data_IF_644956898678
#
_entry.id   IF_644956898678
#
_cell.length_a   1.000
_cell.length_b   1.000
_cell.length_c   1.000
_cell.angle_alpha   90.00
_cell.angle_beta   90.00
_cell.angle_gamma   90.00
#
_symmetry.space_group_name_H-M   'P 1'
#
loop_
_entity.id
_entity.type
_entity.pdbx_description
1 polymer ?
#
# COMPACT_ATOMS: atom_id res chain seq x y z
N UNK A 1 -6.31 -5.64 5.91
CA UNK A 1 -6.00 -4.54 5.15
C UNK A 1 -4.93 -4.84 4.59
N UNK A 2 -5.43 -5.04 3.05
CA UNK A 2 -3.80 -5.19 1.89
C UNK A 2 -3.08 -3.77 2.23
N UNK A 3 -1.71 -3.59 2.20
CA UNK A 3 -0.95 -2.77 2.33
C UNK A 3 -0.44 -2.00 0.44
N UNK A 4 -1.58 -1.64 0.22
CA UNK A 4 -1.01 -0.85 -1.26
C UNK A 4 0.23 -0.81 -1.47
N UNK A 5 1.16 -0.26 -0.64
CA UNK A 5 2.77 0.03 -0.41
C UNK A 5 3.38 -0.78 -0.11
N UNK A 6 3.27 -2.50 -0.50
CA UNK A 6 3.65 -3.27 -0.78
C UNK A 6 4.00 -3.20 -2.53
N UNK A 7 3.22 -2.72 -2.84
CA UNK A 7 3.14 -2.46 -4.95
C UNK A 7 4.76 -1.89 -5.42
N UNK A 8 5.34 -1.35 -4.17
CA UNK A 8 6.29 -0.21 -4.67
C UNK A 8 7.52 -0.70 -4.15
N UNK A 9 7.52 -1.43 -2.70
CA UNK A 9 8.94 -2.17 -2.38
C UNK A 9 8.84 -3.38 -2.74
N UNK A 10 8.26 -4.23 -3.15
CA UNK A 10 7.78 -5.78 -3.26
C UNK A 10 7.17 -5.93 -4.67
N UNK A 11 7.13 -5.35 -5.76
CA UNK A 11 5.99 -5.15 -6.53
C UNK A 11 5.77 -6.83 -7.36
N UNK A 12 6.64 -7.96 -7.41
CA UNK A 12 6.61 -8.81 -7.86
C UNK A 12 5.50 -9.57 -6.83
N UNK A 13 6.10 -9.68 -5.21
CA UNK A 13 5.36 -10.33 -4.59
C UNK A 13 3.75 -9.30 -4.37
N UNK A 14 3.51 -8.52 -4.88
CA UNK A 14 2.38 -7.94 -4.93
C UNK A 14 1.66 -8.51 -5.77
N UNK A 15 2.36 -8.14 -7.12
CA UNK A 15 1.85 -8.79 -8.24
C UNK A 15 1.15 -10.51 -8.41
N UNK A 16 2.21 -10.77 -7.66
CA UNK A 16 1.62 -12.40 -7.39
C UNK A 16 0.94 -12.74 -6.18
N UNK A 17 0.05 -11.68 -5.25
CA UNK A 17 -0.68 -11.79 -4.60
C UNK A 17 -2.06 -11.06 -4.90
N UNK A 18 -1.79 -10.66 -6.24
CA UNK A 18 -3.42 -9.92 -6.82
C UNK A 18 -3.46 -10.96 -8.17
N UNK A 19 -2.75 -11.93 -8.62
CA UNK A 19 -2.48 -13.11 -9.43
C UNK A 19 -3.61 -14.11 -8.96
N UNK A 20 -2.47 -14.53 -7.45
CA UNK A 20 -3.70 -15.40 -6.70
C UNK A 20 -5.11 -15.27 -6.15
N UNK A 21 -5.02 -13.80 -6.26
CA UNK A 21 -6.81 -13.43 -5.87
C UNK A 21 -7.52 -13.20 -6.73
N UNK A 22 -7.02 -12.98 -8.10
CA UNK A 22 -7.98 -12.97 -9.53
C UNK A 22 -8.08 -14.40 -9.61
N UNK A 23 -7.07 -15.39 -10.12
CA UNK A 23 -7.14 -16.76 -10.17
C UNK A 23 -7.55 -17.81 -9.71
N UNK A 24 -7.63 -17.62 -8.28
CA UNK A 24 -8.08 -18.60 -7.10
C UNK A 24 -8.77 -18.18 -6.26
N UNK A 25 -9.57 -18.33 -6.02
CA UNK A 25 -9.72 -19.12 -5.94
C UNK A 25 -9.87 -19.31 -4.40
N UNK A 26 -10.78 -19.89 -3.87
CA UNK A 26 -10.88 -20.81 -3.13
C UNK A 26 -10.18 -21.45 -2.46
N UNK A 27 -9.38 -20.55 -1.48
CA UNK A 27 -8.27 -21.54 -1.06
C UNK A 27 -9.31 -22.37 0.05
N UNK A 28 -9.05 -23.74 -0.47
CA UNK A 28 -10.13 -24.92 -0.35
C UNK A 28 -9.89 -24.84 1.58
N UNK A 29 -10.49 -24.79 2.55
CA UNK A 29 -10.16 -24.65 3.87
C UNK A 29 -9.92 -25.88 4.48
N UNK A 30 -10.11 -26.81 3.75
CA UNK A 30 -10.29 -28.23 4.33
C UNK A 30 -8.13 -28.30 3.79
N UNK A 31 -7.64 -28.03 2.63
CA UNK A 31 -6.50 -27.87 2.24
C UNK A 31 -5.37 -27.41 3.95
N UNK A 32 -6.06 -26.35 3.76
CA UNK A 32 -5.41 -25.27 4.93
C UNK A 32 -5.57 -25.54 5.71
N UNK A 33 -6.58 -26.48 6.40
CA UNK A 33 -6.64 -27.51 7.52
C UNK A 33 -5.60 -28.20 7.53
N UNK A 34 -5.15 -28.87 6.70
CA UNK A 34 -4.66 -29.78 6.61
C UNK A 34 -2.93 -28.90 6.70
N UNK A 35 -3.06 -28.44 5.78
CA UNK A 35 -1.38 -27.35 5.92
C UNK A 35 -1.12 -27.20 7.63
N UNK A 36 -1.81 -26.48 8.20
CA UNK A 36 -1.72 -26.59 9.37
C UNK A 36 -1.38 -26.89 10.16
N UNK A 37 -2.31 -28.35 10.74
CA UNK A 37 -1.88 -29.90 10.88
C UNK A 37 -0.56 -30.29 11.02
N UNK A 38 -0.11 -30.16 9.56
CA UNK A 38 1.75 -30.48 9.04
C UNK A 38 2.30 -29.82 9.38
N UNK A 39 2.05 -28.33 9.43
CA UNK A 39 2.80 -27.46 10.05
C UNK A 39 3.28 -27.70 11.62
N UNK A 40 1.88 -27.58 12.50
CA UNK A 40 2.35 -27.97 14.04
C UNK A 40 2.86 -29.72 14.38
N UNK A 41 2.58 -30.64 13.32
CA UNK A 41 3.25 -31.69 13.42
C UNK A 41 5.15 -31.49 12.87
N UNK A 42 5.09 -30.88 12.03
CA UNK A 42 6.77 -30.98 11.88
C UNK A 42 7.72 -30.50 13.01
N UNK A 43 7.11 -29.91 14.06
CA UNK A 43 8.53 -29.30 14.87
C UNK A 43 8.25 -29.75 16.60
N UNK A 44 6.94 -30.36 17.09
CA UNK A 44 6.65 -29.94 18.74
C UNK A 44 6.97 -28.84 19.25
N UNK A 45 6.05 -27.97 18.20
CA UNK A 45 6.35 -26.39 18.66
C UNK A 45 5.40 -25.93 19.56
N UNK A 46 6.66 -25.48 20.46
CA UNK A 46 6.57 -24.33 21.44
C UNK A 46 5.74 -22.90 20.89
N UNK A 47 4.73 -22.67 21.01
CA UNK A 47 3.68 -21.46 20.07
C UNK A 47 4.74 -20.09 21.06
N UNK A 48 5.43 -20.20 21.24
CA UNK A 48 6.33 -19.23 22.05
C UNK A 48 7.74 -18.84 21.24
N UNK A 49 7.85 -20.09 20.29
CA UNK A 49 9.03 -20.38 19.14
C UNK A 49 8.85 -19.46 18.05
N UNK A 50 10.32 -18.74 17.52
CA UNK A 50 10.53 -18.19 16.63
C UNK A 50 10.84 -18.45 15.22
N UNK A 51 10.22 -18.65 13.98
CA UNK A 51 10.64 -18.87 12.95
C UNK A 51 10.47 -18.04 12.06
N UNK A 52 11.91 -17.84 11.29
CA UNK A 52 12.38 -16.74 10.34
C UNK A 52 11.44 -15.73 10.88
N UNK A 53 12.36 -15.24 11.90
CA UNK A 53 11.35 -13.81 12.65
C UNK A 53 10.32 -13.68 12.30
N UNK A 54 9.33 -14.73 12.80
CA UNK A 54 8.01 -14.83 13.50
C UNK A 54 7.29 -15.49 14.23
N UNK A 55 6.52 -14.92 15.17
CA UNK A 55 6.42 -15.80 16.56
C UNK A 55 5.14 -17.05 16.05
N UNK A 56 5.33 -18.58 15.94
CA UNK A 56 4.33 -19.37 15.92
C UNK A 56 3.56 -19.40 16.06
N UNK A 57 2.88 -18.14 17.20
CA UNK A 57 1.18 -17.35 17.17
C UNK A 57 0.93 -17.40 16.47
N UNK A 58 1.54 -16.42 15.47
CA UNK A 58 0.93 -15.60 14.29
C UNK A 58 1.38 -16.61 12.82
N UNK A 59 2.17 -17.07 12.81
CA UNK A 59 1.83 -18.26 11.78
C UNK A 59 0.18 -18.90 11.72
N UNK A 60 0.45 -19.36 12.53
CA UNK A 60 -1.13 -20.23 12.90
C UNK A 60 -2.25 -19.14 13.09
N UNK A 61 -2.23 -18.18 13.31
CA UNK A 61 -3.41 -17.11 13.30
C UNK A 61 -3.53 -16.52 11.77
N UNK A 62 -2.75 -17.17 11.39
CA UNK A 62 -2.77 -16.60 9.40
C UNK A 62 -3.56 -18.06 9.39
N UNK A 63 -2.69 -19.17 9.14
CA UNK A 63 -4.02 -20.63 8.83
C UNK A 63 -5.24 -20.35 9.65
N UNK A 64 -5.75 -19.80 10.42
CA UNK A 64 -7.21 -19.60 10.74
C UNK A 64 -7.96 -18.57 10.17
N UNK A 65 -7.39 -17.52 10.11
CA UNK A 65 -7.90 -16.23 9.20
C UNK A 65 -8.31 -16.67 7.36
N UNK A 66 -7.13 -17.66 6.77
CA UNK A 66 -7.51 -18.21 5.53
C UNK A 66 -8.69 -19.01 5.93
N UNK A 67 -8.81 -19.80 6.65
CA UNK A 67 -9.81 -21.15 6.62
C UNK A 67 -11.57 -20.41 7.15
N UNK A 68 -11.21 -19.04 8.05
CA UNK A 68 -12.17 -18.45 8.38
C UNK A 68 -12.92 -17.15 6.80
N UNK A 69 -12.14 -16.96 5.93
CA UNK A 69 -12.51 -16.03 5.03
C UNK A 69 -13.28 -16.06 4.26
N UNK A 70 -14.52 -15.40 4.43
CA UNK A 70 -15.94 -15.87 3.63
C UNK A 70 -15.29 -15.01 1.93
N UNK A 71 -14.55 -14.58 1.29
CA UNK A 71 -14.89 -14.03 0.31
C UNK A 71 -15.00 -15.12 -0.72
N UNK A 72 -15.74 -14.31 -1.84
CA UNK A 72 -16.13 -15.68 -2.93
C UNK A 72 -14.82 -15.33 -3.81
N UNK A 73 -14.73 -16.01 -5.15
CA UNK A 73 -13.99 -15.82 -5.72
C UNK A 73 -14.84 -14.43 -6.86
N UNK A 74 -15.79 -14.23 -7.21
CA UNK A 74 -16.50 -13.14 -7.75
C UNK A 74 -15.91 -11.77 -7.06
N UNK A 75 -16.07 -11.67 -5.55
CA UNK A 75 -15.75 -10.81 -5.03
C UNK A 75 -13.91 -10.19 -5.00
N UNK A 76 -13.59 -11.21 -4.86
CA UNK A 76 -11.77 -11.20 -5.26
C UNK A 76 -11.67 -10.70 -6.67
N UNK A 77 -12.19 -11.14 -7.50
CA UNK A 77 -11.76 -10.68 -9.74
C UNK A 77 -12.04 -9.30 -8.98
N UNK A 78 -13.78 -8.71 -9.12
CA UNK A 78 -13.47 -7.76 -8.78
C UNK A 78 -12.96 -6.58 -8.41
N UNK A 79 -12.39 -7.14 -7.21
CA UNK A 79 -11.65 -6.13 -6.15
C UNK A 79 -10.19 -6.11 -6.44
N UNK A 80 -9.72 -6.73 -7.33
CA UNK A 80 -8.49 -7.01 -7.92
C UNK A 80 -8.40 -5.65 -9.30
N UNK A 81 -9.87 -6.10 -9.72
CA UNK A 81 -9.97 -5.06 -10.84
C UNK A 81 -9.54 -3.94 -10.56
N UNK A 82 -10.58 -3.32 -9.57
CA UNK A 82 -10.39 -2.06 -8.57
C UNK A 82 -9.12 -1.36 -8.42
N UNK A 83 -8.68 -2.51 -7.96
CA UNK A 83 -7.01 -2.38 -7.26
C UNK A 83 -6.19 -1.89 -8.84
N UNK A 84 -6.22 -2.55 -9.30
CA UNK A 84 -5.73 -2.83 -10.54
C UNK A 84 -6.07 -1.01 -11.41
N UNK A 85 -7.21 -0.84 -11.36
CA UNK A 85 -7.73 0.87 -12.15
C UNK A 85 -6.94 1.34 -11.48
N UNK A 86 -7.21 1.30 -10.03
CA UNK A 86 -6.95 2.65 -9.18
C UNK A 86 -5.36 2.88 -9.29
N UNK A 87 -4.31 1.44 -9.04
CA UNK A 87 -3.27 1.77 -9.65
C UNK A 87 -2.44 2.59 -11.00
N UNK A 88 -3.65 3.07 -12.04
CA UNK A 88 -3.71 3.70 -13.15
C UNK A 88 -3.76 4.73 -13.58
N UNK A 89 -4.24 5.28 -12.00
CA UNK A 89 -4.78 6.74 -12.12
C UNK A 89 -3.28 7.81 -12.14
N UNK A 90 -3.45 8.17 -13.29
CA UNK A 90 -2.29 9.13 -13.38
C UNK A 90 -2.92 10.75 -14.13
N UNK A 91 -2.73 11.89 -13.46
CA UNK A 91 -3.31 12.70 -13.91
C UNK A 91 -2.78 14.26 -13.37
N UNK A 92 -2.90 15.46 -14.24
CA UNK A 92 -2.67 16.43 -13.45
C UNK A 92 -3.49 16.69 -12.43
N UNK A 93 -2.48 17.54 -11.19
CA UNK A 93 -3.24 17.57 -9.93
C UNK A 93 -4.70 18.62 -10.32
N UNK A 94 -4.86 19.64 -10.87
CA UNK A 94 -6.24 20.41 -10.57
C UNK A 94 -7.08 19.12 -11.78
N UNK A 95 -6.80 18.27 -12.26
CA UNK A 95 -7.86 17.39 -13.08
C UNK A 95 -8.14 16.17 -11.52
N UNK A 96 -7.12 16.08 -10.71
CA UNK A 96 -7.62 15.30 -9.42
C UNK A 96 -8.80 14.67 -9.03
N UNK A 97 -9.55 15.76 -8.70
CA UNK A 97 -11.12 15.24 -7.39
C UNK A 97 -12.05 14.78 -9.18
N UNK A 98 -11.90 15.26 -10.26
CA UNK A 98 -12.71 14.81 -11.44
C UNK A 98 -12.64 13.53 -11.71
N UNK A 99 -11.06 13.26 -11.65
CA UNK A 99 -10.73 11.46 -12.27
C UNK A 99 -10.91 10.73 -10.67
N UNK A 100 -10.90 11.15 -9.63
CA UNK A 100 -10.95 10.42 -8.16
C UNK A 100 -13.21 10.41 -8.17
N UNK A 101 -13.47 11.11 -8.55
CA UNK A 101 -14.83 11.08 -8.67
C UNK A 101 -15.85 10.13 -9.58
N UNK A 102 -14.79 10.43 -10.74
CA UNK A 102 -15.47 9.07 -12.16
C UNK A 102 -15.02 7.72 -11.64
N UNK A 103 -13.61 7.36 -10.92
CA UNK A 103 -13.44 6.29 -10.74
C UNK A 103 -14.47 6.06 -9.23
N UNK A 104 -14.70 6.34 -8.39
CA UNK A 104 -15.77 6.31 -7.26
C UNK A 104 -16.97 6.20 -7.59
N UNK A 105 -16.99 6.93 -8.52
CA UNK A 105 -18.25 6.72 -9.05
C UNK A 105 -18.30 5.20 -10.21
N UNK A 106 -18.05 5.24 -11.15
CA UNK A 106 -17.96 3.94 -11.57
C UNK A 106 -17.43 2.42 -10.70
N UNK A 107 -16.75 2.44 -9.83
CA UNK A 107 -16.79 1.73 -8.72
C UNK A 107 -17.48 1.06 -7.87
N UNK A 108 -18.38 2.03 -7.61
CA UNK A 108 -19.90 1.95 -6.70
C UNK A 108 -18.88 2.33 -5.06
N UNK A 109 -17.69 2.81 -5.07
CA UNK A 109 -16.47 2.96 -3.46
C UNK A 109 -17.45 4.26 -2.34
N UNK A 110 -17.21 3.67 -1.49
CA UNK A 110 -17.37 4.87 -0.50
C UNK A 110 -16.64 6.06 -0.60
N UNK A 111 -17.28 7.34 -0.95
CA UNK A 111 -16.48 8.92 -1.09
C UNK A 111 -15.51 8.75 0.21
N UNK A 112 -15.52 8.52 1.62
CA UNK A 112 -14.68 8.64 2.58
C UNK A 112 -13.66 8.13 2.17
N UNK A 113 -13.06 6.78 1.43
CA UNK A 113 -11.90 6.44 1.08
C UNK A 113 -10.70 7.51 0.70
N UNK A 114 -11.39 8.47 -0.23
CA UNK A 114 -10.32 9.44 -0.52
C UNK A 114 -10.68 10.94 0.00
N UNK A 115 -11.24 11.05 1.61
CA UNK A 115 -11.12 11.99 1.76
C UNK A 115 -9.77 13.00 2.06
N UNK A 116 -8.94 12.36 2.53
CA UNK A 116 -7.54 12.96 2.53
C UNK A 116 -6.89 13.15 1.21
N UNK A 117 -7.20 12.80 0.63
CA UNK A 117 -6.39 13.40 -1.06
C UNK A 117 -7.17 14.66 -1.17
N UNK A 118 -8.56 15.19 -1.07
CA UNK A 118 -9.43 16.51 -0.97
C UNK A 118 -8.31 17.81 -1.08
N UNK A 119 -7.37 17.26 0.17
CA UNK A 119 -6.38 18.80 0.47
C UNK A 119 -5.58 18.61 -0.44
N UNK A 120 -5.13 18.40 -1.07
CA UNK A 120 -4.08 18.11 -2.35
C UNK A 120 -4.39 19.25 -3.28
N UNK A 121 -5.98 19.28 -3.64
CA UNK A 121 -6.22 20.73 -4.35
C UNK A 121 -5.54 21.79 -4.49
N UNK A 122 -4.75 22.04 -2.87
CA UNK A 122 -4.51 23.58 -2.63
C UNK A 122 -3.07 23.15 -3.15
N UNK A 123 -2.61 22.24 -3.08
CA UNK A 123 -1.12 22.10 -3.88
C UNK A 123 -1.43 22.54 -5.77
N UNK A 124 -2.32 22.27 -6.18
CA UNK A 124 -2.54 22.31 -7.66
C UNK A 124 -2.61 23.67 -8.16
N UNK A 125 -2.85 24.07 -6.94
CA UNK A 125 -2.73 26.07 -7.42
C UNK A 125 -1.35 26.38 -6.84
N UNK A 126 -0.41 25.95 -6.55
CA UNK A 126 1.23 26.55 -6.28
C UNK A 126 2.01 25.95 -7.62
N UNK A 127 1.89 25.07 -8.24
CA UNK A 127 2.52 24.66 -9.53
C UNK A 127 1.62 23.84 -10.47
N UNK A 128 0.96 24.34 -11.51
CA UNK A 128 0.58 23.51 -13.14
C UNK A 128 1.00 22.68 -13.44
N UNK A 129 2.28 22.44 -13.27
CA UNK A 129 2.94 21.05 -14.08
C UNK A 129 3.15 19.94 -12.59
N UNK A 130 2.13 20.12 -11.90
CA UNK A 130 2.62 18.82 -10.50
C UNK A 130 1.24 17.85 -11.36
N UNK A 131 1.33 16.16 -11.36
CA UNK A 131 1.18 15.53 -11.61
C UNK A 131 0.54 14.44 -10.69
N UNK A 132 -0.29 13.65 -10.22
CA UNK A 132 -0.53 12.57 -9.26
C UNK A 132 -1.09 11.55 -10.15
N UNK A 133 0.12 10.76 -8.99
CA UNK A 133 0.16 9.43 -10.20
C UNK A 133 0.26 8.15 -8.55
N UNK A 134 -1.21 7.14 -8.33
CA UNK A 134 -1.61 6.62 -7.77
C UNK A 134 -0.57 5.30 -7.81
N UNK A 135 -0.10 4.98 -8.93
CA UNK A 135 1.37 4.01 -8.83
C UNK A 135 2.50 4.88 -8.59
N UNK A 136 2.54 5.66 -7.79
CA UNK A 136 3.95 6.37 -6.89
C UNK A 136 4.42 5.90 -5.66
N UNK A 137 5.34 6.13 -5.36
CA UNK A 137 5.44 5.55 -3.87
C UNK A 137 7.52 5.33 -3.59
N UNK A 138 7.57 5.43 -2.40
CA UNK A 138 8.82 4.98 -1.72
C UNK A 138 9.02 4.10 -1.38
N UNK A 139 10.16 3.33 -1.59
CA UNK A 139 10.59 2.28 -0.79
C UNK A 139 11.03 2.29 0.29
N UNK A 140 10.85 3.16 1.01
CA UNK A 140 10.71 3.20 2.63
C UNK A 140 9.18 3.04 3.32
N UNK A 141 9.63 2.42 4.06
CA UNK A 141 7.84 2.22 4.78
C UNK A 141 7.45 3.21 6.10
N UNK A 142 8.25 4.11 6.37
CA UNK A 142 7.86 4.96 7.19
C UNK A 142 6.81 5.87 6.60
N UNK A 143 6.46 6.48 5.61
CA UNK A 143 5.65 6.69 5.27
C UNK A 143 4.14 7.02 4.76
N UNK A 144 3.69 7.31 5.94
CA UNK A 144 2.66 7.75 6.20
C UNK A 144 1.17 8.41 5.08
N UNK A 145 1.74 9.33 4.48
CA UNK A 145 0.93 10.02 4.10
C UNK A 145 1.50 10.35 2.52
N UNK A 146 1.32 11.17 1.73
CA UNK A 146 1.24 11.53 1.03
C UNK A 146 2.93 11.74 0.63
N UNK A 147 3.66 11.05 -0.38
CA UNK A 147 4.77 11.58 -0.89
C UNK A 147 5.12 12.36 -2.22
N UNK A 148 6.09 13.13 -2.56
CA UNK A 148 6.45 13.61 -3.79
C UNK A 148 7.67 13.83 -4.01
N UNK A 149 8.21 14.01 -5.11
CA UNK A 149 9.26 14.25 -5.84
C UNK A 149 9.39 15.03 -6.80
N UNK A 150 10.84 16.61 -6.86
CA UNK A 150 10.39 17.43 -7.50
C UNK A 150 11.77 16.91 -8.62
N UNK A 151 11.73 17.32 -9.57
CA UNK A 151 12.44 17.60 -11.35
C UNK A 151 12.83 18.54 -11.14
N UNK A 152 13.94 19.04 -11.90
CA UNK A 152 14.67 19.80 -12.99
C UNK A 152 14.28 20.08 -14.16
N UNK A 153 14.08 21.00 -15.20
CA UNK A 153 14.09 20.48 -16.86
C UNK A 153 14.62 19.35 -17.28
N UNK A 154 16.04 18.90 -17.12
CA UNK A 154 16.63 18.18 -17.63
C UNK A 154 16.08 16.79 -16.62
N UNK A 155 14.84 16.21 -16.27
CA UNK A 155 14.43 15.02 -15.61
C UNK A 155 15.41 14.34 -14.34
N UNK A 156 16.16 15.97 -13.88
CA UNK A 156 17.00 15.19 -12.71
C UNK A 156 16.01 15.56 -11.24
N UNK A 157 16.44 13.98 -10.16
CA UNK A 157 15.25 14.31 -8.87
C UNK A 157 16.12 15.80 -8.23
N UNK A 158 15.46 16.70 -7.87
CA UNK A 158 16.31 17.92 -6.93
C UNK A 158 15.35 17.95 -5.74
N UNK A 159 14.62 17.14 -5.64
CA UNK A 159 14.00 17.17 -4.03
C UNK A 159 12.97 16.03 -3.85
N UNK A 160 13.00 15.48 -2.61
CA UNK A 160 11.93 14.31 -2.05
C UNK A 160 11.60 14.35 -0.97
N UNK A 161 10.29 14.11 -0.73
CA UNK A 161 9.71 13.70 0.95
C UNK A 161 8.43 13.29 0.85
N UNK A 162 8.01 13.51 1.87
CA UNK A 162 6.03 12.87 2.89
C UNK A 162 6.66 13.63 3.45
N UNK A 163 5.07 12.54 4.08
CA UNK A 163 4.16 13.03 5.56
C UNK A 163 4.74 11.28 6.17
N UNK A 164 5.31 11.41 7.49
CA UNK A 164 5.64 10.45 8.03
C UNK A 164 5.35 10.04 9.46
N UNK A 165 4.26 10.24 9.97
CA UNK A 165 3.71 10.53 11.32
C UNK A 165 3.94 9.96 12.06
N UNK A 166 3.97 7.96 11.73
CA UNK A 166 4.43 7.15 12.82
C UNK A 166 5.88 6.70 13.00
N UNK A 167 6.73 7.64 12.43
CA UNK A 167 7.98 7.26 12.58
C UNK A 167 8.69 7.67 14.06
N UNK A 168 8.23 8.51 14.73
CA UNK A 168 9.02 8.69 15.90
C UNK A 168 8.48 7.78 16.92
N UNK A 169 7.04 7.45 16.73
CA UNK A 169 6.31 6.15 17.31
C UNK A 169 7.35 5.08 17.44
N UNK A 170 7.94 4.81 16.31
CA UNK A 170 8.83 3.77 15.99
C UNK A 170 9.63 3.67 16.73
N UNK A 171 10.44 5.00 16.59
CA UNK A 171 11.71 5.26 17.50
C UNK A 171 11.10 5.33 18.81
N UNK A 172 10.51 5.11 19.85
CA UNK A 172 10.63 4.85 21.03
C UNK A 172 9.19 5.96 21.80
N UNK A 173 9.06 7.24 20.90
CA UNK A 173 8.44 7.89 21.49
C UNK A 173 6.92 8.06 21.79
N UNK A 174 6.77 7.83 23.23
CA UNK A 174 5.35 7.69 23.50
C UNK A 174 4.17 8.69 23.11
N UNK A 175 4.48 9.58 22.60
CA UNK A 175 3.36 9.96 21.65
C UNK A 175 3.49 10.35 20.27
N UNK A 176 2.16 9.94 19.38
CA UNK A 176 1.99 10.07 18.04
C UNK A 176 2.45 11.23 17.51
N UNK A 177 3.21 12.06 16.95
CA UNK A 177 3.59 13.01 16.36
C UNK A 177 3.71 13.18 14.79
N UNK A 178 2.62 14.11 14.35
CA UNK A 178 2.66 14.08 12.79
C UNK A 178 4.33 15.14 12.42
N UNK A 179 4.65 14.10 11.49
CA UNK A 179 5.86 14.66 10.85
C UNK A 179 6.34 14.87 9.38
N UNK A 180 6.75 15.63 8.33
CA UNK A 180 6.76 15.86 7.21
C UNK A 180 8.35 16.25 7.25
N UNK A 181 8.56 16.04 5.96
CA UNK A 181 10.00 16.24 5.52
C UNK A 181 10.51 16.16 4.09
N UNK A 182 11.97 16.69 3.51
CA UNK A 182 12.51 16.57 2.37
C UNK A 182 13.92 16.50 2.45
N UNK A 183 14.35 15.76 1.28
CA UNK A 183 15.59 15.77 1.14
C UNK A 183 15.91 16.36 -0.13
N UNK A 184 16.92 17.46 -0.16
CA UNK A 184 17.12 17.98 -1.54
C UNK A 184 18.90 17.81 -1.75
N UNK A 185 18.67 17.23 -2.88
CA UNK A 185 19.99 17.26 -4.04
C UNK A 185 20.84 18.44 -4.58
N UNK A 186 21.62 19.26 -3.67
CA UNK A 186 22.21 20.33 -4.29
C UNK A 186 22.71 20.05 -5.68
N UNK A 187 23.66 19.58 -5.66
CA UNK A 187 24.26 18.82 -6.74
C UNK A 187 23.44 19.00 -8.13
N UNK A 188 22.06 18.52 -7.98
CA UNK A 188 21.03 18.49 -9.09
C UNK A 188 20.08 20.31 -9.53
N UNK A 189 20.76 20.68 -8.54
CA UNK A 189 20.15 22.51 -8.63
C UNK A 189 20.99 23.42 -8.91
N UNK A 190 22.30 23.29 -9.53
CA UNK A 190 23.26 23.84 -10.57
C UNK A 190 22.56 23.23 -11.82
N UNK A 191 21.70 23.57 -12.65
CA UNK A 191 21.61 23.22 -14.18
C UNK A 191 21.29 24.54 -14.71
#
# INVERSE_FOLDING_TARGET
KMRLNRHFWRPKYFEDLLNRLETNSDVDPSAVELDKKKFLKMKNIDQNKEIANRKVSEIISRFDRKIKDPRSFKENKKTVKIIKDYLKINCPLNKLEKTLNNFINKNQLNKRVFKDLSSLKNLAKLNSKTIFSTNFGRDIEYYSGVVFEIYNSSKKEIARGGRYDGLLKSLGSKKNISAVGAAINLNNLKT
#
